data_IF_107336536953
#
_entry.id   IF_107336536953
#
_cell.length_a   1.000
_cell.length_b   1.000
_cell.length_c   1.000
_cell.angle_alpha   90.00
_cell.angle_beta   90.00
_cell.angle_gamma   90.00
#
_symmetry.space_group_name_H-M   'P 1'
#
loop_
_entity.id
_entity.type
_entity.pdbx_description
1 polymer ?
#
# COMPACT_ATOMS: atom_id res chain seq x y z
N UNK A 1 -6.09 -57.98 -70.37
CA UNK A 1 -5.67 -58.38 -68.83
C UNK A 1 -4.86 -57.00 -68.12
N UNK A 2 -3.66 -56.45 -68.83
CA UNK A 2 -3.34 -55.58 -68.10
C UNK A 2 -3.72 -54.29 -68.06
N UNK A 3 -4.45 -53.61 -68.83
CA UNK A 3 -5.33 -52.61 -68.94
C UNK A 3 -6.34 -52.04 -68.21
N UNK A 4 -6.83 -53.29 -67.24
CA UNK A 4 -7.93 -54.13 -66.06
C UNK A 4 -7.21 -53.79 -64.97
N UNK A 5 -5.80 -54.29 -64.82
CA UNK A 5 -5.10 -54.13 -63.58
C UNK A 5 -4.55 -52.81 -63.48
N UNK A 6 -4.42 -52.11 -64.38
CA UNK A 6 -3.89 -50.80 -64.32
C UNK A 6 -4.58 -49.82 -63.96
N UNK A 7 -6.28 -49.89 -64.72
CA UNK A 7 -7.36 -49.31 -63.89
C UNK A 7 -7.72 -49.64 -62.47
N UNK A 8 -7.22 -50.90 -62.00
CA UNK A 8 -7.83 -51.41 -60.49
C UNK A 8 -6.49 -50.72 -59.84
N UNK A 9 -5.36 -50.73 -59.75
CA UNK A 9 -3.97 -49.96 -59.03
C UNK A 9 -4.46 -48.80 -59.13
N UNK A 10 -4.44 -48.26 -60.12
CA UNK A 10 -5.20 -46.50 -60.32
C UNK A 10 -5.87 -45.98 -59.36
N UNK A 11 -7.46 -46.74 -59.07
CA UNK A 11 -8.14 -46.78 -58.21
C UNK A 11 -7.87 -46.91 -56.55
N UNK A 12 -7.11 -47.99 -56.47
CA UNK A 12 -6.29 -48.05 -55.08
C UNK A 12 -5.32 -47.08 -54.72
N UNK A 13 -4.76 -46.86 -55.25
CA UNK A 13 -3.82 -45.44 -55.16
C UNK A 13 -4.83 -43.96 -54.99
N UNK A 14 -5.42 -44.16 -56.05
CA UNK A 14 -6.49 -42.63 -56.12
C UNK A 14 -7.36 -42.95 -54.34
N UNK A 15 -8.04 -44.45 -53.85
CA UNK A 15 -8.41 -44.35 -52.78
C UNK A 15 -7.42 -44.07 -51.30
N UNK A 16 -6.08 -44.81 -51.32
CA UNK A 16 -5.03 -44.49 -50.67
C UNK A 16 -4.82 -43.00 -50.24
N UNK A 17 -4.26 -42.16 -51.29
CA UNK A 17 -4.38 -40.69 -50.84
C UNK A 17 -5.49 -40.26 -50.82
N UNK A 18 -6.66 -40.57 -51.23
CA UNK A 18 -8.40 -39.60 -50.62
C UNK A 18 -8.24 -39.68 -49.09
N UNK A 19 -7.92 -41.26 -49.09
CA UNK A 19 -8.48 -41.58 -47.41
C UNK A 19 -7.08 -41.01 -46.62
N UNK A 20 -5.97 -40.80 -46.82
CA UNK A 20 -4.57 -40.58 -46.47
C UNK A 20 -5.14 -38.64 -46.00
N UNK A 21 -5.58 -37.79 -47.17
CA UNK A 21 -5.74 -37.09 -46.96
C UNK A 21 -6.76 -36.26 -46.25
N UNK A 22 -8.14 -37.37 -45.95
CA UNK A 22 -9.22 -36.81 -44.78
C UNK A 22 -7.99 -37.31 -43.78
N UNK A 23 -7.85 -38.44 -43.47
CA UNK A 23 -7.31 -38.80 -42.25
C UNK A 23 -6.10 -37.30 -42.05
N UNK A 24 -5.66 -36.63 -42.39
CA UNK A 24 -5.04 -35.09 -42.04
C UNK A 24 -5.41 -33.94 -41.76
N UNK A 25 -6.40 -34.22 -43.27
CA UNK A 25 -7.27 -33.07 -43.75
C UNK A 25 -8.24 -32.56 -43.09
N UNK A 26 -8.90 -33.25 -42.29
CA UNK A 26 -9.78 -33.48 -41.08
C UNK A 26 -9.54 -32.79 -39.65
N UNK A 27 -9.07 -33.52 -39.13
CA UNK A 27 -8.30 -33.02 -38.21
C UNK A 27 -7.55 -31.93 -38.12
N UNK A 28 -6.74 -30.98 -39.02
CA UNK A 28 -6.16 -30.17 -38.90
C UNK A 28 -7.26 -29.03 -39.41
N UNK A 29 -8.60 -29.22 -40.34
CA UNK A 29 -9.66 -28.27 -40.35
C UNK A 29 -10.19 -28.20 -38.82
N UNK A 30 -10.37 -29.39 -37.99
CA UNK A 30 -11.06 -29.30 -36.71
C UNK A 30 -10.04 -28.78 -35.70
N UNK A 31 -8.99 -28.62 -35.60
CA UNK A 31 -8.12 -27.83 -34.87
C UNK A 31 -7.81 -26.42 -35.27
N UNK A 32 -8.10 -26.18 -36.89
CA UNK A 32 -8.11 -24.52 -37.03
C UNK A 32 -9.70 -23.74 -37.06
N UNK A 33 -10.23 -24.78 -36.71
CA UNK A 33 -11.70 -24.32 -36.62
C UNK A 33 -11.86 -23.55 -34.69
N UNK A 34 -11.09 -24.90 -34.25
CA UNK A 34 -11.35 -24.31 -32.42
C UNK A 34 -10.31 -23.59 -32.37
N UNK A 35 -9.37 -23.22 -33.20
CA UNK A 35 -8.36 -21.95 -32.70
C UNK A 35 -9.07 -21.12 -33.70
N UNK A 36 -9.91 -20.71 -34.47
CA UNK A 36 -10.60 -19.78 -34.43
C UNK A 36 -11.43 -19.10 -33.98
N UNK A 37 -12.29 -19.89 -33.40
CA UNK A 37 -13.47 -20.15 -32.64
C UNK A 37 -12.74 -19.39 -31.02
N UNK A 38 -12.00 -19.91 -30.55
CA UNK A 38 -11.05 -19.62 -29.65
C UNK A 38 -10.94 -18.03 -29.31
N UNK A 39 -9.37 -18.07 -30.67
CA UNK A 39 -9.37 -16.49 -30.91
C UNK A 39 -10.60 -15.19 -30.82
N UNK A 40 -11.66 -15.76 -31.83
CA UNK A 40 -12.76 -15.26 -31.42
C UNK A 40 -13.25 -14.73 -30.21
N UNK A 41 -13.43 -15.88 -29.73
CA UNK A 41 -14.01 -15.67 -28.06
C UNK A 41 -12.63 -14.42 -27.03
N UNK A 42 -11.28 -14.93 -27.48
CA UNK A 42 -10.50 -14.18 -26.67
C UNK A 42 -10.42 -12.46 -27.37
N UNK A 43 -11.04 -12.34 -28.40
CA UNK A 43 -10.76 -11.27 -28.84
C UNK A 43 -12.47 -10.71 -28.55
N UNK A 44 -13.25 -11.31 -28.46
CA UNK A 44 -15.10 -10.92 -27.69
C UNK A 44 -14.58 -10.25 -26.61
N UNK A 45 -13.67 -11.22 -25.37
CA UNK A 45 -13.82 -10.87 -23.83
C UNK A 45 -12.75 -9.51 -23.77
N UNK A 46 -11.98 -9.49 -24.68
CA UNK A 46 -10.55 -7.95 -24.63
C UNK A 46 -11.55 -7.26 -25.08
N UNK A 47 -12.52 -6.71 -25.55
CA UNK A 47 -13.33 -5.74 -26.42
C UNK A 47 -14.62 -5.64 -25.27
N UNK A 48 -15.23 -5.98 -24.56
CA UNK A 48 -15.38 -5.80 -23.10
C UNK A 48 -14.69 -4.80 -22.32
N UNK A 49 -15.84 -4.03 -21.55
CA UNK A 49 -15.60 -3.16 -20.75
C UNK A 49 -14.62 -3.88 -19.46
N UNK A 50 -13.94 -3.43 -18.53
CA UNK A 50 -13.31 -4.12 -17.54
C UNK A 50 -14.93 -3.31 -16.66
N UNK A 51 -15.01 -4.33 -15.48
CA UNK A 51 -15.84 -4.22 -14.08
C UNK A 51 -15.16 -3.37 -13.41
N UNK A 52 -16.10 -2.05 -12.12
CA UNK A 52 -15.88 -1.87 -11.28
C UNK A 52 -15.65 -2.13 -10.46
N UNK A 53 -14.69 -2.75 -9.16
CA UNK A 53 -14.61 -2.87 -8.01
C UNK A 53 -14.35 -1.78 -6.89
N UNK A 54 -14.95 -1.62 -6.05
CA UNK A 54 -14.59 -0.79 -4.82
C UNK A 54 -13.46 -0.57 -4.10
N UNK A 55 -12.65 0.00 -3.77
CA UNK A 55 -10.96 0.16 -3.19
C UNK A 55 -9.95 -0.95 -3.96
N UNK A 56 -10.56 -0.93 -5.03
CA UNK A 56 -9.66 -1.67 -5.89
C UNK A 56 -9.07 -1.48 -7.21
N UNK A 57 -8.02 -0.15 -7.09
CA UNK A 57 -7.85 0.16 -8.20
C UNK A 57 -6.83 -0.43 -9.00
N UNK A 58 -5.95 -1.30 -8.59
CA UNK A 58 -5.26 -2.35 -9.82
C UNK A 58 -6.46 -3.30 -10.33
N UNK A 59 -7.45 -3.87 -9.87
CA UNK A 59 -8.53 -4.57 -10.25
C UNK A 59 -9.02 -3.70 -11.87
N UNK A 60 -9.74 -2.35 -11.26
CA UNK A 60 -10.26 -1.68 -12.07
C UNK A 60 -9.23 -1.25 -13.43
N UNK A 61 -7.92 -1.33 -13.68
CA UNK A 61 -6.84 -0.78 -14.56
C UNK A 61 -6.37 -2.37 -14.91
N UNK A 62 -7.25 -3.59 -14.52
CA UNK A 62 -6.70 -4.61 -15.68
C UNK A 62 -7.95 -5.25 -16.92
N UNK A 63 -7.75 -5.40 -17.81
CA UNK A 63 -8.26 -6.34 -19.24
C UNK A 63 -9.58 -7.06 -18.54
N UNK A 64 -10.76 -7.12 -18.70
CA UNK A 64 -11.68 -7.44 -18.64
C UNK A 64 -11.17 -9.70 -18.35
N UNK A 65 -10.56 -9.74 -19.64
CA UNK A 65 -9.80 -11.33 -19.62
C UNK A 65 -8.93 -11.53 -18.01
N UNK A 66 -8.37 -10.35 -17.98
CA UNK A 66 -7.20 -10.77 -16.87
C UNK A 66 -7.82 -10.23 -15.52
N UNK A 67 -8.84 -9.17 -15.23
CA UNK A 67 -9.84 -9.49 -14.17
C UNK A 67 -11.00 -11.04 -13.91
N UNK A 68 -11.06 -12.04 -14.76
CA UNK A 68 -11.56 -13.10 -14.91
C UNK A 68 -10.41 -14.25 -14.09
N UNK A 69 -9.29 -13.58 -14.44
CA UNK A 69 -8.38 -14.58 -13.47
C UNK A 69 -7.79 -14.04 -12.00
N UNK A 70 -7.97 -12.79 -11.52
CA UNK A 70 -8.09 -12.44 -10.54
C UNK A 70 -9.48 -13.11 -9.45
N UNK A 71 -10.25 -12.33 -10.13
CA UNK A 71 -11.47 -13.08 -9.98
C UNK A 71 -11.64 -14.76 -9.57
N UNK A 72 -10.51 -15.72 -10.52
CA UNK A 72 -10.93 -17.03 -9.92
C UNK A 72 -9.84 -17.23 -8.89
N UNK A 73 -8.69 -16.34 -8.79
CA UNK A 73 -7.75 -16.54 -7.80
C UNK A 73 -8.16 -16.14 -6.58
N UNK A 74 -9.02 -15.52 -6.30
CA UNK A 74 -10.09 -14.89 -5.31
C UNK A 74 -10.66 -15.83 -4.57
N UNK A 75 -11.63 -16.12 -5.41
CA UNK A 75 -12.66 -17.51 -5.09
C UNK A 75 -11.90 -19.38 -4.84
N UNK A 76 -10.42 -19.15 -5.44
CA UNK A 76 -10.31 -20.62 -4.89
C UNK A 76 -9.47 -20.15 -3.86
N UNK A 77 -8.59 -18.60 -3.16
CA UNK A 77 -8.37 -18.50 -1.95
C UNK A 77 -9.80 -18.72 -0.71
N UNK A 78 -10.50 -18.17 -1.27
CA UNK A 78 -12.23 -18.26 -0.29
C UNK A 78 -12.11 -19.45 -0.06
N UNK A 79 -12.17 -19.85 -0.81
CA UNK A 79 -11.83 -21.93 -0.30
C UNK A 79 -10.90 -22.64 0.13
N UNK A 80 -9.86 -21.96 0.01
CA UNK A 80 -8.69 -22.75 0.45
C UNK A 80 -8.15 -24.03 -0.17
N UNK A 81 -8.39 -23.36 -2.06
CA UNK A 81 -7.95 -24.24 -2.87
C UNK A 81 -6.68 -24.14 -3.41
N UNK A 82 -5.69 -25.33 -3.84
CA UNK A 82 -4.81 -24.94 -4.30
C UNK A 82 -4.37 -24.90 -5.67
N UNK A 83 -5.47 -24.87 -6.76
CA UNK A 83 -5.97 -24.12 -7.89
C UNK A 83 -7.02 -23.33 -8.17
N UNK A 84 -7.23 -22.85 -9.05
CA UNK A 84 -8.02 -21.91 -9.31
C UNK A 84 -9.12 -22.96 -10.16
N UNK A 85 -10.52 -22.82 -10.23
CA UNK A 85 -11.22 -22.95 -11.19
C UNK A 85 -10.35 -22.94 -12.80
N UNK A 86 -10.68 -23.93 -13.82
CA UNK A 86 -10.19 -24.22 -15.24
C UNK A 86 -10.86 -22.97 -15.83
N UNK A 87 -10.21 -22.10 -16.61
CA UNK A 87 -10.26 -20.89 -17.08
C UNK A 87 -10.45 -20.60 -18.50
N UNK A 88 -11.15 -20.28 -19.09
CA UNK A 88 -11.44 -20.45 -20.82
C UNK A 88 -10.91 -20.12 -21.51
N UNK A 89 -9.35 -19.28 -21.06
CA UNK A 89 -8.67 -18.60 -21.81
C UNK A 89 -7.09 -18.80 -21.35
N UNK A 90 -6.29 -18.75 -22.71
CA UNK A 90 -4.71 -19.05 -22.18
C UNK A 90 -4.21 -17.66 -21.82
N UNK A 91 -3.55 -17.09 -20.38
CA UNK A 91 -2.63 -16.53 -19.77
C UNK A 91 -1.42 -16.65 -20.50
N UNK A 92 -1.02 -15.37 -20.50
CA UNK A 92 0.68 -15.05 -20.93
C UNK A 92 1.38 -14.52 -19.28
N UNK A 93 2.68 -14.95 -19.27
CA UNK A 93 3.51 -14.98 -18.01
C UNK A 93 3.00 -13.34 -17.63
N UNK A 94 2.81 -12.34 -18.62
CA UNK A 94 2.91 -10.61 -18.24
C UNK A 94 1.34 -10.84 -18.01
N UNK A 95 -0.03 -11.27 -18.92
CA UNK A 95 -0.83 -11.02 -17.94
C UNK A 95 -1.26 -11.78 -16.26
N UNK A 96 -0.34 -12.48 -16.10
CA UNK A 96 -0.39 -13.64 -14.53
C UNK A 96 0.48 -12.32 -13.50
N UNK A 97 1.14 -12.27 -14.49
CA UNK A 97 2.08 -11.05 -13.18
C UNK A 97 1.52 -9.91 -12.63
N UNK A 98 0.83 -9.45 -13.82
CA UNK A 98 0.50 -8.11 -13.62
C UNK A 98 -1.06 -8.25 -13.30
N UNK A 99 -1.72 -9.48 -12.85
CA UNK A 99 -2.82 -9.55 -11.55
C UNK A 99 -2.38 -10.23 -10.53
N UNK A 100 -1.44 -10.97 -10.65
CA UNK A 100 -0.87 -11.18 -8.86
C UNK A 100 -0.11 -10.06 -8.49
N UNK A 101 0.39 -8.97 -9.16
CA UNK A 101 0.81 -7.53 -8.39
C UNK A 101 -0.66 -6.87 -8.29
N UNK A 102 -1.70 -6.92 -9.19
CA UNK A 102 -2.80 -6.67 -8.78
C UNK A 102 -3.43 -6.53 -7.25
N UNK A 103 -3.28 -8.14 -6.83
CA UNK A 103 -3.68 -9.10 -6.14
C UNK A 103 -3.26 -8.50 -4.52
N UNK A 104 -1.98 -8.51 -5.10
CA UNK A 104 -0.84 -8.08 -3.46
C UNK A 104 -1.16 -6.35 -3.41
N UNK A 105 -1.10 -5.70 -3.95
CA UNK A 105 -1.23 -4.39 -4.14
C UNK A 105 -2.98 -4.31 -3.11
N UNK A 106 -4.25 -4.72 -3.68
CA UNK A 106 -5.40 -4.46 -3.47
C UNK A 106 -5.56 -5.02 -2.26
N UNK A 107 -4.82 -6.56 -1.98
CA UNK A 107 -5.44 -6.89 -1.05
C UNK A 107 -4.75 -7.59 0.19
N UNK A 108 -4.22 -6.05 0.63
CA UNK A 108 -2.70 -6.36 1.66
C UNK A 108 -3.20 -7.93 2.83
N UNK A 109 -4.95 -7.97 3.32
CA UNK A 109 -5.21 -8.67 4.16
C UNK A 109 -4.68 -10.49 3.17
N UNK A 110 -4.39 -10.81 2.41
CA UNK A 110 -3.83 -12.18 1.83
C UNK A 110 -2.15 -12.40 2.53
N UNK A 111 -1.96 -11.63 3.03
CA UNK A 111 -0.65 -11.77 3.53
C UNK A 111 0.04 -13.47 3.56
N UNK A 112 -0.72 -13.87 3.24
CA UNK A 112 -0.05 -15.75 3.97
C UNK A 112 -0.16 -16.38 2.43
N UNK A 113 -0.39 -15.65 1.28
CA UNK A 113 -0.21 -16.21 -0.62
C UNK A 113 1.35 -15.71 -0.14
N UNK A 114 1.78 -16.89 -1.44
CA UNK A 114 2.91 -16.63 -1.64
C UNK A 114 3.12 -16.14 -3.34
N UNK A 115 2.44 -14.90 -3.73
CA UNK A 115 2.25 -14.19 -4.91
C UNK A 115 3.42 -14.21 -6.23
N UNK A 116 4.79 -15.01 -6.02
CA UNK A 116 5.35 -15.35 -7.21
C UNK A 116 5.60 -16.80 -7.16
N UNK A 117 4.14 -17.57 -6.91
CA UNK A 117 4.82 -19.00 -6.81
C UNK A 117 3.59 -19.63 -7.71
N UNK A 118 2.21 -18.85 -8.01
CA UNK A 118 1.38 -19.02 -9.38
C UNK A 118 1.82 -19.50 -10.40
N UNK A 119 1.77 -20.70 -11.14
CA UNK A 119 1.99 -21.11 -12.01
C UNK A 119 0.86 -20.87 -12.54
N UNK A 120 0.99 -20.18 -14.29
CA UNK A 120 0.04 -20.79 -15.30
C UNK A 120 0.21 -21.94 -16.18
N UNK A 121 -0.39 -23.14 -15.83
CA UNK A 121 -0.59 -24.18 -16.11
C UNK A 121 -1.89 -23.82 -17.43
N UNK A 122 -1.49 -24.50 -18.35
CA UNK A 122 -2.64 -24.59 -19.46
C UNK A 122 -2.65 -25.66 -20.69
N UNK A 123 -3.89 -25.98 -20.34
CA UNK A 123 -4.31 -27.45 -20.88
C UNK A 123 -5.10 -27.24 -22.14
N UNK A 124 -4.36 -26.87 -23.59
CA UNK A 124 -4.31 -26.14 -25.10
C UNK A 124 -4.97 -25.20 -24.69
N UNK A 125 -5.88 -24.46 -24.68
CA UNK A 125 -6.27 -23.09 -24.91
C UNK A 125 -6.85 -22.85 -23.85
N UNK A 126 -7.06 -23.45 -22.39
CA UNK A 126 -7.56 -23.18 -20.89
C UNK A 126 -6.25 -23.11 -20.24
N UNK A 127 -6.31 -22.01 -19.01
CA UNK A 127 -5.58 -22.30 -18.00
C UNK A 127 -5.83 -21.76 -16.29
N UNK A 128 -5.46 -22.83 -15.69
CA UNK A 128 -5.36 -22.77 -14.43
C UNK A 128 -4.19 -21.90 -13.42
N UNK A 129 -4.54 -20.99 -11.89
CA UNK A 129 -3.43 -20.90 -11.38
C UNK A 129 -3.28 -21.89 -10.30
N UNK A 130 -2.39 -22.36 -10.00
CA UNK A 130 -1.92 -23.19 -8.93
C UNK A 130 -1.90 -21.91 -7.45
N UNK A 131 -2.49 -22.28 -6.50
CA UNK A 131 -2.42 -21.54 -5.26
C UNK A 131 -1.62 -21.79 -4.03
N UNK A 132 -0.56 -21.73 -3.60
CA UNK A 132 0.24 -21.55 -2.31
C UNK A 132 -0.06 -20.83 -1.26
N UNK A 133 -0.52 -21.16 -0.42
CA UNK A 133 0.19 -20.84 1.13
C UNK A 133 1.08 -21.09 2.36
N UNK A 134 1.31 -19.60 2.61
CA UNK A 134 2.41 -19.98 3.50
C UNK A 134 2.34 -20.82 5.05
N UNK A 135 1.23 -20.89 5.44
CA UNK A 135 0.77 -21.34 6.30
C UNK A 135 0.00 -22.15 6.29
N UNK A 136 -0.07 -23.38 7.69
CA UNK A 136 -1.31 -24.58 7.72
C UNK A 136 -2.52 -23.65 7.78
N UNK A 137 -3.64 -24.15 7.90
CA UNK A 137 -5.06 -23.37 8.21
C UNK A 137 -4.85 -22.90 9.81
N UNK A 138 -4.05 -23.97 10.50
CA UNK A 138 -4.25 -23.58 11.96
C UNK A 138 -3.63 -22.10 12.51
N UNK A 139 -2.28 -22.28 11.80
CA UNK A 139 -1.76 -21.05 11.64
C UNK A 139 -2.38 -19.93 11.20
N UNK A 140 -2.61 -19.94 10.22
CA UNK A 140 -3.10 -19.00 9.55
C UNK A 140 -4.81 -18.54 9.91
N UNK A 141 -5.53 -19.46 10.68
CA UNK A 141 -6.59 -18.84 11.22
C UNK A 141 -6.58 -17.89 12.63
N UNK A 142 -5.17 -18.57 13.70
CA UNK A 142 -4.34 -17.97 14.59
C UNK A 142 -3.88 -16.23 14.33
N UNK A 143 -3.22 -16.18 12.64
CA UNK A 143 -2.24 -15.05 12.25
C UNK A 143 -4.01 -14.07 11.63
N UNK A 144 -4.75 -14.60 11.18
CA UNK A 144 -5.75 -13.85 10.83
C UNK A 144 -6.12 -13.00 11.70
N UNK A 145 -6.86 -14.23 13.24
CA UNK A 145 -7.73 -13.86 14.35
C UNK A 145 -6.02 -12.71 14.96
N UNK A 146 -5.22 -12.58 14.81
CA UNK A 146 -4.39 -11.34 15.70
C UNK A 146 -4.26 -10.06 14.59
N UNK A 147 -4.39 -10.30 12.96
CA UNK A 147 -4.32 -9.39 12.58
C UNK A 147 -5.90 -8.25 12.58
N UNK A 148 -6.77 -9.08 12.71
CA UNK A 148 -8.09 -8.53 12.65
C UNK A 148 -8.29 -8.15 13.73
N UNK A 149 -7.64 -8.59 14.85
CA UNK A 149 -7.81 -7.51 16.25
C UNK A 149 -6.80 -6.50 16.73
N UNK A 150 -5.64 -6.17 15.94
CA UNK A 150 -5.14 -5.28 15.77
C UNK A 150 -5.90 -4.16 14.88
N UNK A 151 -6.60 -4.60 13.55
CA UNK A 151 -7.36 -3.94 13.28
C UNK A 151 -8.15 -3.17 13.37
N UNK A 152 -9.10 -4.01 14.39
CA UNK A 152 -10.09 -3.36 15.19
C UNK A 152 -9.88 -2.27 16.20
N UNK A 153 -8.83 -2.53 16.52
CA UNK A 153 -8.67 -1.79 17.88
C UNK A 153 -7.92 -0.58 16.77
N UNK A 154 -7.20 -0.50 15.86
CA UNK A 154 -7.10 1.16 14.77
C UNK A 154 -8.25 1.56 14.72
N UNK A 155 -9.38 0.72 14.14
CA UNK A 155 -10.69 1.01 13.79
C UNK A 155 -11.60 2.05 14.78
N UNK A 156 -11.51 1.36 16.32
CA UNK A 156 -11.99 1.92 17.02
C UNK A 156 -11.54 3.22 17.50
N UNK A 157 -10.30 3.38 16.95
CA UNK A 157 -9.49 4.99 17.64
C UNK A 157 -9.88 6.02 16.62
N UNK A 158 -9.86 5.48 15.42
CA UNK A 158 -10.76 6.14 14.19
C UNK A 158 -11.77 6.31 14.09
N UNK A 159 -12.66 5.54 14.94
CA UNK A 159 -14.49 6.28 15.57
C UNK A 159 -15.16 7.24 15.48
N UNK A 160 -14.12 8.09 16.50
CA UNK A 160 -14.28 9.13 17.22
C UNK A 160 -14.38 9.95 16.46
N UNK A 161 -13.34 9.90 15.32
CA UNK A 161 -13.02 11.14 14.13
C UNK A 161 -14.43 11.79 13.32
N UNK A 162 -14.76 12.88 13.22
CA UNK A 162 -15.77 13.07 12.44
C UNK A 162 -15.38 13.63 10.83
N UNK A 163 -14.19 14.07 10.47
CA UNK A 163 -13.15 14.14 9.11
C UNK A 163 -12.69 12.98 8.75
N UNK A 164 -12.91 12.66 7.35
CA UNK A 164 -11.79 12.03 6.62
C UNK A 164 -10.24 12.02 6.99
N UNK A 165 -10.10 13.53 7.24
CA UNK A 165 -8.60 13.68 7.13
C UNK A 165 -8.29 13.39 8.79
N UNK A 166 -9.21 13.87 9.86
CA UNK A 166 -8.89 12.92 11.33
C UNK A 166 -8.50 11.28 11.67
N UNK A 167 -9.52 11.04 10.51
CA UNK A 167 -9.43 9.99 10.48
C UNK A 167 -8.09 8.94 10.18
N UNK A 168 -8.05 9.92 8.67
CA UNK A 168 -6.65 9.64 8.12
C UNK A 168 -5.38 9.37 9.48
N UNK A 169 -5.46 10.80 9.79
CA UNK A 169 -4.34 11.11 11.31
C UNK A 169 -4.50 10.05 12.11
N UNK A 170 -5.53 9.27 12.59
CA UNK A 170 -5.52 8.96 13.55
C UNK A 170 -5.09 7.13 13.29
N UNK A 171 -5.43 7.04 12.43
CA UNK A 171 -4.92 5.21 11.90
C UNK A 171 -3.39 5.35 11.37
N UNK A 172 -2.94 6.63 10.81
CA UNK A 172 -1.47 6.49 10.02
C UNK A 172 -1.13 6.97 12.02
N UNK A 173 -1.07 7.27 12.38
CA UNK A 173 -0.13 7.96 14.23
C UNK A 173 -0.23 6.41 14.69
N UNK A 174 -1.91 5.41 14.43
CA UNK A 174 -1.62 4.42 15.27
C UNK A 174 -0.96 3.18 14.77
N UNK A 175 -0.23 3.16 13.34
CA UNK A 175 0.33 2.80 12.47
C UNK A 175 1.80 3.09 13.30
N UNK A 176 2.21 4.36 12.58
CA UNK A 176 3.27 4.65 13.03
C UNK A 176 3.93 4.15 14.43
N UNK A 177 2.64 4.80 15.66
CA UNK A 177 3.04 4.85 16.60
C UNK A 177 3.46 3.15 17.26
N UNK A 178 3.03 1.70 16.66
CA UNK A 178 3.32 0.70 16.83
C UNK A 178 4.40 -0.03 16.04
N UNK A 179 4.78 0.29 14.79
CA UNK A 179 5.58 -0.56 13.76
C UNK A 179 7.23 0.44 14.14
N UNK A 180 8.13 -0.59 13.63
CA UNK A 180 9.21 0.37 13.21
C UNK A 180 10.10 -0.50 12.13
N UNK A 181 10.42 0.61 11.50
CA UNK A 181 10.89 0.20 10.03
C UNK A 181 12.05 -0.19 10.45
N UNK A 182 12.47 -1.64 9.58
CA UNK A 182 13.09 -2.31 9.47
C UNK A 182 14.05 -1.97 8.07
N UNK A 183 15.12 -1.39 8.15
CA UNK A 183 16.24 -1.28 7.20
C UNK A 183 16.16 -2.13 6.68
N UNK A 184 16.48 -2.17 5.17
CA UNK A 184 16.78 -3.07 3.78
C UNK A 184 16.33 -3.25 2.51
N UNK A 185 15.90 -4.54 1.78
CA UNK A 185 15.21 -3.95 0.27
C UNK A 185 13.86 -3.46 0.78
N UNK A 186 13.20 -3.02 -0.70
CA UNK A 186 11.96 -2.89 -0.29
C UNK A 186 11.00 -3.79 -0.12
N UNK A 187 11.22 -4.63 0.00
CA UNK A 187 10.10 -5.73 0.46
C UNK A 187 10.46 -6.95 1.10
N UNK A 188 11.69 -6.48 2.07
CA UNK A 188 12.19 -6.96 3.31
C UNK A 188 10.40 -6.17 4.46
N UNK A 189 10.18 -7.76 5.36
CA UNK A 189 8.83 -7.52 5.87
C UNK A 189 7.55 -6.22 5.19
N UNK A 190 7.09 -7.41 4.33
CA UNK A 190 6.43 -6.65 3.47
C UNK A 190 4.90 -7.24 3.62
N UNK A 191 4.54 -7.32 4.75
CA UNK A 191 3.36 -7.64 4.52
C UNK A 191 2.64 -6.86 5.93
N UNK A 192 1.01 -6.38 5.67
CA UNK A 192 0.36 -5.48 6.59
C UNK A 192 0.63 -6.10 8.18
N UNK A 193 1.06 -7.75 8.18
CA UNK A 193 1.25 -8.92 9.38
C UNK A 193 2.50 -8.24 10.05
N UNK A 194 3.39 -8.05 9.08
CA UNK A 194 5.06 -7.65 9.87
C UNK A 194 4.59 -6.63 10.80
N UNK A 195 3.85 -5.29 10.08
CA UNK A 195 3.88 -4.06 10.54
C UNK A 195 3.03 -4.23 11.24
N UNK A 196 1.99 -4.83 11.32
CA UNK A 196 0.72 -4.19 12.45
C UNK A 196 0.83 -5.41 13.75
N UNK A 197 1.57 -6.36 13.22
CA UNK A 197 1.62 -7.75 14.55
C UNK A 197 2.50 -8.09 15.07
N UNK A 198 3.58 -8.26 14.06
CA UNK A 198 5.12 -8.54 14.27
C UNK A 198 6.08 -6.63 14.34
N UNK A 199 4.91 -5.48 14.44
CA UNK A 199 5.66 -4.25 14.68
C UNK A 199 6.75 -3.77 13.81
N UNK A 200 6.78 -4.54 13.01
CA UNK A 200 8.73 -4.35 12.22
C UNK A 200 8.44 -4.93 10.68
N UNK A 201 8.44 -3.83 9.97
CA UNK A 201 8.44 -3.40 8.89
C UNK A 201 9.32 -2.60 7.83
N UNK A 202 9.47 -3.43 6.23
CA UNK A 202 9.67 -2.03 5.35
C UNK A 202 8.96 -1.02 5.06
N UNK A 203 9.27 -0.26 3.93
CA UNK A 203 8.04 0.42 3.29
C UNK A 203 6.71 -0.08 3.01
N UNK A 204 7.24 -1.45 1.98
CA UNK A 204 5.91 -1.66 1.20
C UNK A 204 5.03 -2.74 2.42
N UNK A 205 5.39 -2.92 4.03
CA UNK A 205 4.88 -3.45 4.85
C UNK A 205 3.88 -2.38 5.57
N UNK A 206 4.59 -1.14 6.03
CA UNK A 206 3.81 0.33 5.99
C UNK A 206 2.98 0.53 4.90
N UNK A 207 3.34 0.19 3.74
CA UNK A 207 2.04 0.88 3.07
C UNK A 207 0.54 -0.30 2.84
N UNK A 208 0.73 -1.29 2.87
CA UNK A 208 0.15 -2.69 3.09
C UNK A 208 -0.77 -2.70 4.19
N UNK A 209 -0.37 -2.14 5.47
CA UNK A 209 -1.03 -2.09 6.84
C UNK A 209 -1.69 -0.57 6.91
N UNK A 210 -1.34 0.13 5.86
CA UNK A 210 -2.58 1.61 5.89
C UNK A 210 -3.10 1.09 5.15
N UNK A 211 -2.92 0.58 3.86
CA UNK A 211 -3.97 0.30 2.57
C UNK A 211 -5.40 -0.70 3.67
N UNK A 212 -4.75 -1.51 4.08
CA UNK A 212 -5.50 -2.52 5.49
C UNK A 212 -6.67 -1.53 6.04
N UNK A 213 -6.06 -0.67 6.63
CA UNK A 213 -6.29 0.48 8.04
C UNK A 213 -7.74 1.29 7.06
N UNK A 214 -7.04 1.60 6.01
CA UNK A 214 -7.85 3.05 5.28
C UNK A 214 -9.49 2.03 4.41
N UNK A 215 -8.92 0.91 3.93
CA UNK A 215 -9.74 0.11 3.17
C UNK A 215 -11.04 -0.30 3.93
N UNK A 216 -10.35 -0.77 5.48
CA UNK A 216 -11.55 -0.62 6.78
C UNK A 216 -12.57 0.24 7.07
N UNK A 217 -11.86 1.48 7.11
CA UNK A 217 -12.47 2.89 7.64
C UNK A 217 -13.01 3.50 6.41
N UNK A 218 -13.10 2.72 5.10
CA UNK A 218 -13.76 3.84 3.99
C UNK A 218 -13.18 4.67 3.35
N UNK A 219 -11.94 4.52 3.71
CA UNK A 219 -10.89 5.76 3.04
C UNK A 219 -10.31 4.95 1.74
N UNK A 220 -10.12 5.27 0.35
CA UNK A 220 -9.51 4.92 -0.83
C UNK A 220 -8.44 5.11 -0.63
N UNK A 221 -7.22 4.16 -0.50
CA UNK A 221 -5.91 3.74 -0.79
C UNK A 221 -5.23 3.20 -1.74
N UNK A 222 -4.58 3.70 -2.39
CA UNK A 222 -3.58 3.04 -3.54
C UNK A 222 -2.13 2.49 -2.81
N UNK A 223 -1.75 1.39 -2.77
CA UNK A 223 -0.25 1.59 -2.41
C UNK A 223 0.31 1.50 -3.84
N UNK A 224 1.44 2.58 -3.88
CA UNK A 224 2.57 3.07 -5.75
C UNK A 224 3.45 2.59 -4.85
N UNK A 225 4.72 1.82 -6.30
CA UNK A 225 6.04 2.14 -6.32
C UNK A 225 6.70 2.57 -7.05
N UNK A 226 8.26 2.98 -6.62
CA UNK A 226 8.84 4.19 -7.18
C UNK A 226 10.34 4.13 -6.47
N UNK A 227 10.70 5.12 -6.93
CA UNK A 227 11.78 5.16 -6.43
C UNK A 227 12.42 6.94 -5.14
N UNK A 228 12.65 6.61 -3.77
CA UNK A 228 13.05 7.27 -2.89
C UNK A 228 13.82 7.66 -2.51
N UNK A 229 15.01 9.04 -2.15
CA UNK A 229 16.46 8.69 -2.15
C UNK A 229 16.89 8.39 -3.17
N UNK A 230 16.81 7.70 -4.23
CA UNK A 230 17.37 6.90 -5.44
C UNK A 230 16.90 5.09 -5.00
N UNK A 231 16.56 4.82 -3.87
CA UNK A 231 16.11 3.78 -3.76
C UNK A 231 14.97 2.69 -4.28
N UNK A 232 14.73 1.73 -4.44
CA UNK A 232 12.90 0.99 -4.21
C UNK A 232 12.33 1.66 -3.12
N UNK A 233 11.13 1.97 -4.06
CA UNK A 233 10.28 2.56 -2.38
C UNK A 233 9.08 2.44 -2.54
N UNK A 234 8.00 2.04 -1.84
CA UNK A 234 6.25 1.89 -1.87
C UNK A 234 5.62 2.66 -0.50
N UNK A 235 4.68 3.87 -1.45
CA UNK A 235 3.94 4.58 -0.07
C UNK A 235 2.42 4.50 -0.53
N UNK A 236 1.47 5.52 0.08
CA UNK A 236 0.25 5.51 -0.80
C UNK A 236 0.01 6.57 -0.98
N UNK A 237 -1.17 6.53 -2.29
CA UNK A 237 -2.02 7.61 -3.06
C UNK A 237 -3.34 7.25 -2.04
N UNK A 238 -3.67 8.38 -1.43
CA UNK A 238 -5.07 8.18 -0.34
C UNK A 238 -5.68 9.16 -1.37
N UNK A 239 -6.86 9.01 -0.98
CA UNK A 239 -7.93 9.71 -1.41
C UNK A 239 -9.18 10.43 0.42
N UNK A 240 -9.07 11.56 0.49
CA UNK A 240 -9.43 12.52 1.47
C UNK A 240 -10.44 13.72 0.60
N UNK A 241 -11.78 13.45 1.19
CA UNK A 241 -13.11 13.95 0.44
C UNK A 241 -13.11 14.09 -0.82
N UNK A 242 -12.27 13.12 -1.97
CA UNK A 242 -12.31 13.06 -3.25
C UNK A 242 -11.07 13.71 -3.86
N UNK A 243 -10.16 14.12 -2.91
CA UNK A 243 -8.58 14.44 -3.20
C UNK A 243 -7.88 13.36 -3.12
N UNK A 244 -6.96 13.28 -4.15
CA UNK A 244 -6.25 12.41 -4.12
C UNK A 244 -4.97 13.00 -3.49
N UNK A 245 -4.22 12.53 -2.71
CA UNK A 245 -2.60 12.87 -1.93
C UNK A 245 -1.83 11.66 -1.85
N UNK A 246 -0.28 12.06 -1.73
CA UNK A 246 0.74 11.39 -1.25
C UNK A 246 0.85 11.64 0.17
N UNK A 247 0.93 10.12 0.69
CA UNK A 247 1.19 9.59 2.49
C UNK A 247 2.53 8.59 1.84
N UNK A 248 3.49 8.93 2.78
CA UNK A 248 4.34 7.62 2.96
C UNK A 248 4.53 7.75 4.37
N UNK A 249 4.11 6.93 5.43
CA UNK A 249 4.13 6.27 6.72
C UNK A 249 5.14 5.48 7.06
N UNK A 250 6.27 5.07 5.63
CA UNK A 250 7.53 4.75 6.41
C UNK A 250 8.49 5.58 6.40
N UNK A 251 8.31 7.21 5.84
CA UNK A 251 9.44 8.06 6.29
C UNK A 251 8.60 9.32 7.22
N UNK A 252 7.57 8.75 7.65
CA UNK A 252 6.68 8.94 8.88
C UNK A 252 7.37 8.70 10.24
N UNK A 253 7.95 7.38 9.92
CA UNK A 253 8.33 6.24 11.25
C UNK A 253 9.46 7.52 11.70
N UNK A 254 9.36 8.46 12.47
CA UNK A 254 10.08 8.98 13.41
C UNK A 254 10.90 8.71 14.59
N UNK A 255 11.92 7.48 14.19
CA UNK A 255 12.82 7.23 15.16
C UNK A 255 14.10 7.77 15.39
N UNK A 256 13.72 9.13 15.86
CA UNK A 256 14.57 10.36 16.32
C UNK A 256 14.52 9.66 17.50
N UNK A 257 15.72 9.35 17.77
CA UNK A 257 16.55 9.14 19.24
C UNK A 257 15.83 8.15 20.11
N UNK A 258 14.88 6.72 19.20
CA UNK A 258 14.17 5.96 19.56
C UNK A 258 13.05 6.63 20.44
N UNK A 259 12.66 7.58 19.87
CA UNK A 259 11.10 7.88 20.35
C UNK A 259 10.49 7.88 19.36
N UNK A 260 9.42 6.75 19.01
CA UNK A 260 8.41 6.50 18.15
C UNK A 260 7.35 7.84 18.24
N UNK A 261 7.29 9.14 18.01
CA UNK A 261 6.77 9.79 17.56
C UNK A 261 5.90 10.21 16.43
N UNK A 262 4.65 9.85 16.13
CA UNK A 262 4.26 10.39 14.57
C UNK A 262 4.92 11.56 14.32
N UNK A 263 5.49 11.49 13.06
CA UNK A 263 6.05 13.03 12.45
C UNK A 263 4.60 12.65 11.12
N UNK A 264 4.64 14.03 10.58
CA UNK A 264 3.66 14.29 9.27
C UNK A 264 4.50 14.66 8.02
N UNK A 265 5.47 14.77 8.23
CA UNK A 265 6.57 14.81 6.75
C UNK A 265 5.70 15.20 5.72
N UNK A 266 5.71 13.83 5.57
CA UNK A 266 5.20 13.22 4.07
C UNK A 266 3.43 12.73 4.06
N UNK A 267 3.06 13.16 4.92
CA UNK A 267 1.46 13.76 4.90
C UNK A 267 0.30 14.28 4.31
N UNK A 268 0.17 13.50 3.25
CA UNK A 268 -0.75 14.35 2.16
C UNK A 268 0.03 15.18 1.36
N UNK A 269 1.09 14.92 0.61
CA UNK A 269 1.62 15.99 -0.19
C UNK A 269 1.35 15.81 -2.06
N UNK A 270 1.27 17.06 -2.37
CA UNK A 270 0.92 16.78 -3.59
C UNK A 270 2.25 16.30 -4.52
N UNK A 271 1.55 16.26 -5.97
CA UNK A 271 3.02 15.48 -6.79
C UNK A 271 4.13 16.38 -6.63
N UNK A 272 3.90 17.97 -6.48
CA UNK A 272 4.70 18.78 -6.68
C UNK A 272 6.44 18.90 -5.37
N UNK A 273 5.33 18.32 -4.43
CA UNK A 273 5.89 18.41 -3.38
C UNK A 273 6.70 16.79 -2.99
N UNK A 274 5.94 15.83 -3.44
CA UNK A 274 6.03 14.46 -3.09
C UNK A 274 7.92 14.49 -4.39
N UNK A 275 7.15 15.11 -5.60
CA UNK A 275 8.66 14.97 -6.44
C UNK A 275 10.05 15.42 -6.36
N UNK A 276 10.44 16.03 -5.21
CA UNK A 276 11.45 16.53 -4.95
C UNK A 276 12.08 15.48 -4.15
N UNK A 277 12.01 14.14 -3.70
CA UNK A 277 13.16 12.99 -3.44
C UNK A 277 12.10 11.91 -4.36
N UNK A 278 10.95 11.90 -4.26
CA UNK A 278 10.51 10.44 -5.29
C UNK A 278 9.80 10.89 -6.54
N UNK A 279 10.24 9.29 -6.80
CA UNK A 279 9.53 9.43 -8.72
C UNK A 279 9.09 8.18 -8.77
N UNK A 280 7.26 8.37 -8.95
CA UNK A 280 6.57 7.47 -9.60
C UNK A 280 7.36 6.20 -10.24
N UNK A 281 7.14 5.11 -10.21
CA UNK A 281 7.21 4.06 -11.49
C UNK A 281 5.99 2.81 -11.07
N UNK A 282 6.29 2.27 -12.41
CA UNK A 282 5.47 0.99 -12.60
C UNK A 282 4.78 1.21 -14.24
N UNK A 283 4.03 0.29 -14.59
CA UNK A 283 3.25 0.56 -15.80
C UNK A 283 1.53 1.27 -15.81
N UNK A 284 1.47 1.06 -14.20
CA UNK A 284 0.14 1.56 -14.11
C UNK A 284 -0.13 3.49 -14.35
N UNK A 285 -1.12 3.56 -14.64
CA UNK A 285 -1.51 5.09 -14.50
C UNK A 285 -2.04 5.43 -12.87
N UNK A 286 -1.32 6.83 -12.53
CA UNK A 286 -1.83 7.45 -10.74
C UNK A 286 -2.83 8.40 -11.17
N UNK A 287 -3.66 9.11 -10.28
CA UNK A 287 -4.82 9.67 -10.12
C UNK A 287 -3.44 10.93 -9.76
N UNK A 288 -3.76 12.16 -10.32
CA UNK A 288 -2.72 13.69 -10.43
C UNK A 288 -3.17 13.98 -8.71
N UNK A 289 -1.82 14.03 -8.13
CA UNK A 289 -2.19 15.06 -6.60
C UNK A 289 -1.97 16.31 -6.33
N UNK A 290 -3.19 17.38 -6.91
CA UNK A 290 -2.63 18.66 -6.90
C UNK A 290 -3.22 19.21 -5.33
N UNK A 291 -4.07 19.40 -5.13
CA UNK A 291 -5.13 19.75 -3.83
C UNK A 291 -3.86 20.16 -2.80
N UNK A 292 -3.57 20.86 -2.39
CA UNK A 292 -2.67 20.85 -0.96
C UNK A 292 -3.75 20.88 0.11
N UNK A 293 -3.78 19.71 0.50
CA UNK A 293 -4.67 19.56 2.04
C UNK A 293 -3.59 18.27 2.97
N UNK A 294 -1.99 19.15 2.72
CA UNK A 294 -1.07 18.67 3.40
C UNK A 294 -1.43 19.03 5.24
N UNK A 295 -1.06 18.10 5.74
CA UNK A 295 -1.14 17.92 7.29
C UNK A 295 -0.86 19.64 7.97
N UNK A 296 0.46 19.98 7.91
CA UNK A 296 0.42 21.29 7.93
C UNK A 296 -0.05 22.38 7.73
N UNK A 297 -0.26 22.17 6.31
CA UNK A 297 -1.39 23.39 5.88
C UNK A 297 -2.66 23.51 6.37
N UNK A 298 -3.40 22.21 7.03
CA UNK A 298 -4.75 22.19 7.58
C UNK A 298 -4.71 22.15 8.94
N UNK A 299 -3.79 22.16 9.14
CA UNK A 299 -3.33 22.40 11.14
C UNK A 299 -2.75 23.58 11.10
N UNK A 300 -2.31 24.53 10.12
CA UNK A 300 -1.94 26.05 10.41
C UNK A 300 -0.24 25.41 10.80
N UNK A 301 0.32 25.07 10.60
CA UNK A 301 1.47 24.82 10.88
C UNK A 301 2.64 24.95 10.15
N UNK A 302 2.47 25.64 8.75
CA UNK A 302 3.29 26.41 7.85
C UNK A 302 3.42 27.80 7.91
N UNK A 303 4.97 28.05 7.93
CA UNK A 303 5.15 28.90 8.24
C UNK A 303 6.24 29.93 7.11
N UNK A 304 5.90 30.80 6.66
CA UNK A 304 6.33 31.73 5.48
C UNK A 304 7.67 32.78 5.80
N UNK A 305 7.45 33.25 7.09
CA UNK A 305 8.77 33.62 7.72
C UNK A 305 8.82 33.71 8.88
N UNK A 306 10.23 34.11 9.51
CA UNK A 306 10.50 33.84 11.41
C UNK A 306 9.47 34.98 12.13
N UNK A 307 9.06 35.71 11.59
CA UNK A 307 8.25 36.46 12.29
C UNK A 307 6.48 35.35 12.93
N UNK A 308 6.30 34.65 11.94
CA UNK A 308 4.95 34.11 12.04
C UNK A 308 5.39 32.55 12.84
N UNK A 309 6.66 32.02 12.91
CA UNK A 309 6.92 31.00 13.30
C UNK A 309 7.24 31.34 14.82
N UNK A 310 7.55 33.12 15.33
CA UNK A 310 7.89 33.15 16.77
C UNK A 310 6.47 33.58 17.47
N UNK A 311 5.40 33.55 16.06
CA UNK A 311 3.89 33.60 16.90
C UNK A 311 3.43 32.34 17.16
N UNK A 312 3.50 31.50 15.97
CA UNK A 312 3.32 29.90 16.45
C UNK A 312 4.09 29.33 17.39
N UNK A 313 5.09 29.44 17.23
CA UNK A 313 5.86 28.91 18.61
C UNK A 313 5.33 29.11 20.16
N UNK A 314 5.13 30.29 20.35
CA UNK A 314 4.44 30.91 21.66
C UNK A 314 3.10 30.01 21.47
N UNK A 315 2.15 30.32 21.08
CA UNK A 315 0.80 29.47 20.66
C UNK A 315 0.60 28.17 20.83
N UNK A 316 1.75 27.61 20.04
CA UNK A 316 1.56 26.17 20.27
C UNK A 316 2.87 25.35 21.06
N UNK A 317 3.33 26.16 21.83
CA UNK A 317 4.13 25.29 22.80
C UNK A 317 3.28 25.23 24.51
N UNK A 318 2.25 26.66 24.15
CA UNK A 318 1.64 26.72 25.05
C UNK A 318 0.53 25.72 25.29
N UNK A 319 -0.35 25.55 24.27
CA UNK A 319 -1.49 24.44 23.66
C UNK A 319 -0.72 23.00 23.57
N UNK A 320 0.38 22.73 23.28
CA UNK A 320 1.07 21.45 23.72
C UNK A 320 1.71 20.92 24.70
N UNK A 321 1.68 22.33 26.18
CA UNK A 321 1.66 22.13 27.09
C UNK A 321 0.53 21.94 27.57
N UNK A 322 -0.45 22.83 27.52
CA UNK A 322 -2.29 22.64 27.91
C UNK A 322 -2.89 21.23 27.66
N UNK A 323 -2.68 20.42 26.05
CA UNK A 323 -2.58 18.86 26.34
C UNK A 323 -2.13 17.76 27.18
N UNK A 324 -0.72 18.54 27.92
CA UNK A 324 0.16 17.42 27.96
C UNK A 324 1.23 16.39 26.92
N UNK A 325 1.36 17.10 25.58
CA UNK A 325 2.32 16.46 24.51
C UNK A 325 3.63 16.92 25.27
N UNK A 326 4.66 15.64 24.74
CA UNK A 326 5.86 16.45 24.65
C UNK A 326 6.35 16.81 23.42
N UNK A 327 6.22 16.65 22.49
CA UNK A 327 6.12 17.05 21.24
C UNK A 327 5.15 17.92 20.63
N UNK A 328 5.59 18.65 19.74
CA UNK A 328 5.20 19.54 18.48
C UNK A 328 6.17 19.79 17.37
N UNK A 329 5.41 19.64 16.32
CA UNK A 329 5.60 20.06 14.92
C UNK A 329 5.26 21.25 14.27
N UNK A 330 6.24 21.68 13.74
CA UNK A 330 5.95 23.16 12.51
C UNK A 330 6.53 23.04 10.87
N UNK A 331 6.05 23.67 10.47
CA UNK A 331 6.81 23.64 8.82
C UNK A 331 7.08 25.22 8.43
N UNK A 332 8.54 25.42 8.47
CA UNK A 332 9.19 26.68 8.22
C UNK A 332 9.31 26.40 6.69
N UNK A 333 8.49 27.58 5.95
CA UNK A 333 8.73 27.37 4.43
C UNK A 333 10.36 28.52 3.80
N UNK A 334 11.16 28.35 4.93
CA UNK A 334 11.99 29.20 4.49
C UNK A 334 13.11 28.16 5.47
N UNK A 335 14.66 28.94 4.35
CA UNK A 335 15.74 27.89 4.80
C UNK A 335 16.61 28.75 6.45
N UNK A 336 16.49 27.91 7.55
CA UNK A 336 16.95 28.33 8.24
C UNK A 336 17.39 27.43 8.90
N UNK A 337 18.87 27.42 9.75
CA UNK A 337 19.43 26.38 10.24
C UNK A 337 18.81 26.37 12.16
N UNK A 338 18.72 24.72 12.10
CA UNK A 338 18.08 23.96 13.04
C UNK A 338 18.33 25.30 14.89
N UNK A 339 19.80 25.41 14.84
CA UNK A 339 20.02 26.46 15.98
C UNK A 339 19.28 27.98 16.10
N UNK A 340 19.38 28.80 14.78
CA UNK A 340 18.00 29.76 14.89
C UNK A 340 16.76 29.44 15.44
N UNK A 341 15.63 28.57 14.61
CA UNK A 341 14.33 28.50 15.15
C UNK A 341 14.75 27.57 16.65
N UNK A 342 15.85 26.83 17.08
CA UNK A 342 16.23 26.45 18.85
C UNK A 342 15.92 27.47 19.36
N UNK A 343 16.32 28.79 19.25
CA UNK A 343 16.72 29.84 19.80
C UNK A 343 15.53 30.34 19.80
N UNK A 344 14.65 30.96 18.82
CA UNK A 344 13.56 31.60 18.59
C UNK A 344 12.32 30.55 19.43
N UNK A 345 13.03 29.48 19.69
CA UNK A 345 11.64 28.70 20.58
C UNK A 345 12.19 28.39 21.82
N UNK A 346 13.27 28.51 21.83
CA UNK A 346 13.78 29.00 23.34
C UNK A 346 13.06 30.73 23.98
N UNK A 347 13.43 31.64 23.08
CA UNK A 347 12.76 32.68 23.21
C UNK A 347 11.33 33.03 23.42
N UNK A 348 10.32 31.58 23.26
CA UNK A 348 9.00 31.87 22.84
C UNK A 348 8.59 31.34 24.28
N UNK A 349 9.27 30.18 24.91
CA UNK A 349 9.80 29.76 26.61
C UNK A 349 9.87 30.43 27.53
N UNK A 350 10.97 31.89 27.35
CA UNK A 350 11.44 32.57 28.44
C UNK A 350 10.27 33.59 28.41
N UNK A 351 9.52 33.98 27.05
CA UNK A 351 8.04 34.57 27.25
C UNK A 351 7.06 33.85 28.35
N UNK A 352 6.60 32.67 28.04
CA UNK A 352 5.39 31.66 28.90
C UNK A 352 6.13 31.45 30.29
N UNK A 353 7.26 31.46 30.81
CA UNK A 353 8.17 31.71 31.97
C UNK A 353 7.70 33.08 32.72
N UNK A 354 8.20 34.07 31.54
CA UNK A 354 7.81 35.46 32.33
C UNK A 354 6.47 35.57 32.71
N UNK A 355 5.29 34.93 32.48
CA UNK A 355 3.89 34.82 32.81
C UNK A 355 3.46 33.81 33.60
N UNK A 356 4.93 33.10 33.91
CA UNK A 356 4.72 32.15 35.37
C UNK A 356 4.07 30.56 34.83
N UNK A 357 4.64 30.65 34.00
CA UNK A 357 4.58 29.09 33.46
C UNK A 357 6.07 28.37 33.78
N UNK A 358 6.56 27.66 35.35
CA UNK A 358 7.64 27.08 34.87
C UNK A 358 7.89 25.58 35.15
N UNK A 359 7.23 25.05 34.00
CA UNK A 359 7.16 23.70 33.64
C UNK A 359 8.15 23.09 32.65
N UNK A 360 8.44 24.14 31.97
CA UNK A 360 9.48 24.05 30.77
C UNK A 360 10.89 23.93 31.26
N UNK A 361 11.46 22.87 30.98
CA UNK A 361 13.19 22.31 31.10
C UNK A 361 13.66 22.81 30.58
N UNK A 362 13.74 22.37 28.97
CA UNK A 362 14.49 22.58 27.86
C UNK A 362 13.72 22.02 26.77
N UNK A 363 14.37 22.44 25.55
CA UNK A 363 13.99 21.83 24.37
C UNK A 363 14.84 20.94 23.21
N UNK A 364 14.33 20.97 22.55
CA UNK A 364 15.15 20.12 21.11
C UNK A 364 14.37 20.31 20.02
N UNK A 365 15.34 20.45 18.61
CA UNK A 365 14.61 20.60 17.34
C UNK A 365 15.35 19.58 16.78
N UNK A 366 14.75 18.86 15.79
CA UNK A 366 14.88 17.28 15.10
C UNK A 366 14.45 18.14 13.45
N UNK A 367 15.41 18.07 12.82
CA UNK A 367 15.07 17.99 11.48
C UNK A 367 14.87 16.49 10.82
N UNK A 368 13.46 16.42 10.61
CA UNK A 368 12.75 15.18 10.56
C UNK A 368 13.22 14.67 8.66
N UNK A 369 13.42 15.33 7.64
CA UNK A 369 13.69 15.26 6.33
C UNK A 369 14.83 16.51 5.75
N UNK A 370 15.99 15.87 5.18
CA UNK A 370 16.91 16.80 4.51
C UNK A 370 16.13 17.49 3.28
N UNK A 371 14.89 17.11 2.43
CA UNK A 371 14.44 17.50 1.60
C UNK A 371 12.91 18.24 1.72
N UNK A 372 12.34 17.75 3.02
CA UNK A 372 11.46 18.68 3.21
C UNK A 372 11.43 18.84 4.33
N UNK A 373 11.01 20.53 4.94
CA UNK A 373 11.53 21.21 5.80
C UNK A 373 10.99 21.13 6.91
N UNK A 374 10.02 19.71 6.97
CA UNK A 374 8.87 19.93 8.63
C UNK A 374 9.97 19.15 9.70
N UNK A 375 9.66 19.97 10.41
CA UNK A 375 10.67 19.58 12.10
C UNK A 375 9.64 19.57 13.18
N UNK A 376 10.38 18.61 14.26
CA UNK A 376 9.99 18.04 15.31
C UNK A 376 10.61 18.77 16.56
N UNK A 377 9.90 19.35 17.65
CA UNK A 377 10.14 19.73 18.43
C UNK A 377 9.87 19.26 20.11
N UNK A 378 10.65 18.24 20.49
CA UNK A 378 10.49 17.78 21.92
C UNK A 378 10.52 18.93 22.82
N UNK A 379 9.81 18.74 23.83
CA UNK A 379 9.62 19.68 25.15
C UNK A 379 10.04 18.50 26.13
N UNK A 380 10.90 19.14 26.89
CA UNK A 380 11.07 18.65 27.95
C UNK A 380 10.29 19.14 29.49
N UNK A 381 9.97 18.47 29.67
CA UNK A 381 8.86 19.19 31.33
C UNK A 381 10.25 19.45 32.55
N UNK A 382 10.18 20.10 34.01
CA UNK A 382 10.33 20.16 35.09
C UNK A 382 10.03 19.10 35.56
N UNK A 383 10.42 18.07 36.21
CA UNK A 383 10.88 17.04 36.50
C UNK A 383 9.24 16.05 37.19
N UNK A 384 8.17 16.27 37.45
CA UNK A 384 6.75 16.71 37.63
C UNK A 384 5.63 17.21 36.75
N UNK A 385 5.86 16.33 35.93
CA UNK A 385 4.25 15.66 35.52
C UNK A 385 4.45 14.15 35.05
N UNK A 386 3.19 13.61 35.12
CA UNK A 386 3.03 12.04 34.56
C UNK A 386 3.62 11.30 33.58
N UNK A 387 4.14 10.72 33.80
CA UNK A 387 4.78 9.63 32.22
C UNK A 387 3.75 9.27 31.17
N UNK A 388 3.93 9.14 30.01
CA UNK A 388 3.05 8.79 29.17
C UNK A 388 2.78 7.58 29.50
N UNK A 389 1.29 7.26 29.35
CA UNK A 389 1.00 5.51 30.07
C UNK A 389 1.93 4.92 28.38
N UNK A 390 2.87 4.06 29.11
CA UNK A 390 3.53 3.26 28.45
C UNK A 390 2.86 2.01 27.42
N UNK A 391 3.02 1.97 26.13
CA UNK A 391 1.82 1.11 25.60
C UNK A 391 2.90 -0.47 25.67
N UNK A 392 2.27 -0.81 26.85
CA UNK A 392 2.61 -2.44 26.98
C UNK A 392 2.62 -1.93 28.75
N UNK A 393 2.30 -2.60 29.57
CA UNK A 393 2.71 -3.23 31.17
C UNK A 393 0.68 -3.08 31.52
N UNK A 394 0.32 -4.31 30.66
CA UNK A 394 -0.76 -5.06 31.11
C UNK A 394 0.21 -6.32 32.23
N UNK A 395 0.54 -5.77 33.27
CA UNK A 395 1.24 -6.38 34.18
C UNK A 395 -0.29 -6.64 35.35
N UNK A 396 -1.13 -7.88 35.14
CA UNK A 396 -1.69 -8.38 36.14
C UNK A 396 -0.85 -8.52 37.67
N UNK A 397 -2.04 -8.00 38.32
CA UNK A 397 -2.18 -7.88 39.57
C UNK A 397 -3.26 -8.35 39.86
N UNK A 398 -3.74 -9.33 40.21
CA UNK A 398 -4.37 -10.30 41.31
C UNK A 398 -5.76 -9.60 42.24
N UNK A 399 -6.47 -9.83 42.54
CA UNK A 399 -7.03 -10.78 43.82
C UNK A 399 -8.05 -11.60 43.01
#
# INVERSE_FOLDING_TARGET
>A
MAARVRRRKNKLVLWIVSVTLLLFLVPALTVLTIFLRYRASEKAIGEQPPLIMENAWYYNGLTRKEQLLYEAILAGIETMSTQTELLPYRYSEKEFTRVSEAIDRDCPKLFYLDVPAFVCCTDGFKSYAELAYRFTSEELAQRTMELEAIAAAASAYATACESEFDKEVALHDFLVGIAVYEGGTADTAASAYDALVKKQAGSLGYAKALKLLFDRNGIESIIVEGRAAGERHHWNIVSIDGQHTHLDASWNDGDIERVNVPFHGYFNLTDSEMSLDHTLSGGWKWPACTENINYYTLKGLRTASISQLETIAYDRIRDTMAKGESFLEVYPEFSTESDAIRLLMLDAVDRLRAEGVDLLRAIRVYECSQTNAAMTIQIFYNSDKPALPSAGDSENSGS
#
